data_IF_567292551790
#
_entry.id   IF_567292551790
#
_cell.length_a   1.000
_cell.length_b   1.000
_cell.length_c   1.000
_cell.angle_alpha   90.00
_cell.angle_beta   90.00
_cell.angle_gamma   90.00
#
_symmetry.space_group_name_H-M   'P 1'
#
loop_
_entity.id
_entity.type
_entity.pdbx_description
1 polymer ?
#
# COMPACT_ATOMS: atom_id res chain seq x y z
N UNK A 1 -20.78 -11.14 5.68
CA UNK A 1 -20.02 -11.05 4.29
C UNK A 1 -18.91 -11.73 5.30
N UNK A 2 -18.57 -12.87 5.03
CA UNK A 2 -17.46 -13.93 5.52
C UNK A 2 -15.84 -13.10 5.17
N UNK A 3 -14.94 -13.58 6.19
CA UNK A 3 -13.89 -12.84 5.51
C UNK A 3 -13.24 -13.12 5.01
N UNK A 4 -13.02 -14.19 3.99
CA UNK A 4 -12.56 -14.38 2.19
C UNK A 4 -13.36 -13.31 1.24
N UNK A 5 -14.58 -13.50 1.92
CA UNK A 5 -15.45 -12.04 0.44
C UNK A 5 -15.21 -10.83 0.92
N UNK A 6 -14.39 -10.19 2.45
CA UNK A 6 -14.21 -8.92 2.93
C UNK A 6 -12.79 -8.80 2.02
N UNK A 7 -12.15 -9.90 2.37
CA UNK A 7 -10.66 -10.18 2.02
C UNK A 7 -10.67 -9.72 0.09
N UNK A 8 -11.64 -10.77 -0.85
CA UNK A 8 -11.29 -10.39 -1.87
C UNK A 8 -11.48 -8.93 -2.38
N UNK A 9 -12.73 -8.21 -1.74
CA UNK A 9 -13.03 -6.76 -1.78
C UNK A 9 -11.75 -5.82 -1.44
N UNK A 10 -11.25 -5.86 -0.55
CA UNK A 10 -10.03 -5.26 0.10
C UNK A 10 -8.84 -5.69 -0.68
N UNK A 11 -8.66 -6.59 -1.31
CA UNK A 11 -7.65 -6.62 -2.56
C UNK A 11 -7.73 -5.95 -3.82
N UNK A 12 -9.24 -5.61 -4.10
CA UNK A 12 -9.32 -4.97 -4.88
C UNK A 12 -9.54 -3.34 -5.19
N UNK A 13 -9.76 -3.19 -3.85
CA UNK A 13 -9.89 -1.69 -3.20
C UNK A 13 -8.24 -1.59 -3.01
N UNK A 14 -7.26 -2.05 -2.21
CA UNK A 14 -5.82 -1.66 -2.10
C UNK A 14 -5.39 -1.10 -3.38
N UNK A 15 -5.67 -2.40 -4.51
CA UNK A 15 -5.12 -2.89 -5.82
C UNK A 15 -5.57 -1.78 -6.60
N UNK A 16 -6.42 -0.60 -6.77
CA UNK A 16 -6.94 0.32 -7.11
C UNK A 16 -6.51 1.44 -6.57
N UNK A 17 -6.45 1.49 -5.44
CA UNK A 17 -5.56 2.61 -4.86
C UNK A 17 -3.89 2.61 -5.11
N UNK A 18 -3.19 1.45 -5.26
CA UNK A 18 -2.00 1.44 -5.46
C UNK A 18 -1.49 1.80 -7.20
N UNK A 19 -2.75 1.53 -8.03
CA UNK A 19 -2.87 1.82 -9.26
C UNK A 19 -2.90 3.75 -9.53
N UNK A 20 -3.88 4.44 -8.35
CA UNK A 20 -3.79 5.82 -7.90
C UNK A 20 -2.81 6.45 -7.51
N UNK A 21 -1.65 6.28 -7.30
CA UNK A 21 -0.91 6.73 -6.50
C UNK A 21 -0.02 7.87 -7.49
N UNK A 22 -0.04 7.88 -8.80
CA UNK A 22 0.82 8.78 -9.35
C UNK A 22 -0.61 10.02 -9.28
N UNK A 23 -1.79 9.86 -9.60
CA UNK A 23 -2.75 11.06 -9.49
C UNK A 23 -2.94 11.67 -8.35
N UNK A 24 -2.62 10.57 -7.33
CA UNK A 24 -3.07 11.08 -5.70
C UNK A 24 -1.28 12.44 -5.60
N UNK A 25 -0.50 11.64 -5.79
CA UNK A 25 0.54 12.79 -6.16
C UNK A 25 0.24 14.13 -6.87
N UNK A 26 0.13 14.25 -8.02
CA UNK A 26 -0.29 14.97 -8.74
C UNK A 26 -1.05 16.22 -7.83
N UNK A 27 -2.79 15.62 -7.21
CA UNK A 27 -3.41 15.82 -6.54
C UNK A 27 -2.92 16.60 -5.30
N UNK A 28 -2.48 16.08 -4.28
CA UNK A 28 -1.74 16.37 -2.69
C UNK A 28 0.12 15.68 -2.90
N UNK A 29 0.54 16.49 -3.51
CA UNK A 29 1.81 16.42 -3.35
C UNK A 29 2.47 15.80 -1.81
N UNK A 30 2.70 17.10 -0.84
CA UNK A 30 2.73 16.67 0.67
C UNK A 30 2.49 15.77 1.29
N UNK A 31 1.20 15.27 0.62
CA UNK A 31 1.02 13.64 1.07
C UNK A 31 1.29 12.23 0.37
N UNK A 32 1.58 12.81 -0.75
CA UNK A 32 2.40 11.10 -2.03
C UNK A 32 3.78 11.57 -2.68
N UNK A 33 4.01 12.72 -2.57
CA UNK A 33 5.42 13.17 -3.09
C UNK A 33 6.68 13.27 -2.32
N UNK A 34 7.94 12.63 -2.72
CA UNK A 34 9.16 12.69 -1.44
C UNK A 34 9.89 14.40 -2.12
N UNK A 35 9.12 14.48 -3.30
CA UNK A 35 10.06 15.72 -3.59
C UNK A 35 9.90 16.77 -4.26
N UNK A 36 10.05 17.94 -4.42
CA UNK A 36 9.35 19.58 -4.87
C UNK A 36 9.69 19.54 -6.78
N UNK A 37 8.40 19.57 -6.81
CA UNK A 37 8.44 19.66 -8.29
C UNK A 37 7.27 18.59 -9.20
N UNK A 38 7.18 18.15 -10.05
CA UNK A 38 6.04 17.94 -10.61
C UNK A 38 6.60 16.13 -10.43
N UNK A 39 5.37 15.24 -10.19
CA UNK A 39 5.89 14.06 -10.00
C UNK A 39 6.99 13.20 -10.85
N UNK A 40 6.83 12.86 -12.11
CA UNK A 40 7.55 12.81 -12.93
C UNK A 40 8.94 13.36 -13.20
N UNK A 41 8.90 14.28 -12.61
CA UNK A 41 10.47 14.96 -12.80
C UNK A 41 11.27 13.97 -11.74
N UNK A 42 11.19 13.18 -10.75
CA UNK A 42 11.84 12.18 -10.30
C UNK A 42 11.99 10.89 -10.87
N UNK A 43 13.35 10.03 -11.03
CA UNK A 43 13.21 9.06 -11.59
C UNK A 43 13.23 7.63 -10.49
N UNK A 44 13.71 8.01 -9.74
CA UNK A 44 13.51 7.21 -8.15
C UNK A 44 11.56 6.97 -7.80
N UNK A 45 10.98 8.45 -7.58
CA UNK A 45 9.61 8.35 -7.53
C UNK A 45 8.93 7.34 -8.47
N UNK A 46 9.62 7.79 -9.79
CA UNK A 46 8.79 6.89 -11.03
C UNK A 46 8.87 5.50 -11.05
N UNK A 47 9.83 5.04 -10.47
CA UNK A 47 10.14 3.65 -10.26
C UNK A 47 9.36 3.15 -9.30
N UNK A 48 8.79 3.68 -7.96
CA UNK A 48 8.06 2.98 -7.15
C UNK A 48 6.74 3.18 -7.74
N UNK A 49 6.60 4.39 -7.92
CA UNK A 49 5.21 4.55 -8.84
C UNK A 49 4.91 3.15 -9.95
N UNK A 50 5.39 3.15 -10.62
CA UNK A 50 5.79 1.38 -11.47
C UNK A 50 5.44 0.41 -10.80
N UNK A 51 6.48 -0.15 -9.56
CA UNK A 51 6.28 -0.98 -8.70
C UNK A 51 5.21 -1.02 -8.26
N UNK A 52 4.81 -0.12 -7.67
CA UNK A 52 3.10 -0.20 -6.74
C UNK A 52 2.20 -0.27 -8.25
N UNK A 53 2.14 0.30 -9.08
CA UNK A 53 1.47 0.08 -10.07
C UNK A 53 0.99 -1.37 -10.75
N UNK A 54 1.83 -2.07 -10.57
CA UNK A 54 2.19 -3.60 -10.95
C UNK A 54 1.86 -4.34 -9.59
N UNK A 55 1.92 -4.20 -8.46
CA UNK A 55 1.59 -4.71 -7.26
C UNK A 55 -0.15 -4.32 -7.09
N UNK A 56 -0.37 -3.24 -7.76
CA UNK A 56 -1.86 -3.08 -7.21
C UNK A 56 -2.79 -4.07 -8.16
N UNK A 57 -2.56 -4.29 -9.77
CA UNK A 57 -2.44 -5.11 -10.68
C UNK A 57 -2.44 -6.87 -10.15
N UNK A 58 -1.44 -7.48 -9.78
CA UNK A 58 -1.58 -8.08 -8.75
C UNK A 58 -2.38 -8.44 -7.80
N UNK A 59 -2.66 -7.87 -6.78
CA UNK A 59 -3.54 -7.54 -5.79
C UNK A 59 -5.26 -7.84 -6.39
N UNK A 60 -5.28 -6.81 -7.20
CA UNK A 60 -6.60 -7.63 -7.99
C UNK A 60 -6.77 -8.84 -8.64
N UNK A 61 -6.13 -8.91 -9.07
CA UNK A 61 -5.44 -10.61 -9.77
C UNK A 61 -5.67 -11.51 -8.86
N UNK A 62 -5.01 -11.32 -7.77
CA UNK A 62 -4.79 -12.44 -6.35
C UNK A 62 -6.69 -12.10 -5.53
N UNK A 63 -7.11 -11.56 -5.71
CA UNK A 63 -8.74 -11.22 -5.38
C UNK A 63 -9.47 -12.39 -5.80
N UNK A 64 -9.22 -13.15 -7.08
CA UNK A 64 -10.31 -14.07 -7.55
C UNK A 64 -10.09 -15.64 -6.54
N UNK A 65 -8.33 -15.73 -6.32
CA UNK A 65 -8.13 -16.61 -5.26
C UNK A 65 -7.36 -16.33 -4.62
N UNK A 66 -7.53 -15.66 -3.17
CA UNK A 66 -6.91 -14.61 -2.29
C UNK A 66 -6.04 -16.04 -1.71
N UNK A 67 -6.44 -17.27 -1.32
CA UNK A 67 -5.85 -18.41 -0.37
C UNK A 67 -4.55 -18.96 -1.43
N UNK A 68 -5.06 -19.49 -2.66
CA UNK A 68 -3.84 -19.48 -3.46
C UNK A 68 -2.95 -18.72 -3.62
N UNK A 69 -3.17 -17.04 -3.34
CA UNK A 69 -1.97 -16.07 -4.08
C UNK A 69 -1.93 -15.52 -2.12
N UNK A 70 -1.66 -16.22 -1.41
CA UNK A 70 -0.89 -15.96 0.07
C UNK A 70 -0.05 -15.02 -0.16
N UNK A 71 1.26 -16.00 -0.55
CA UNK A 71 2.47 -15.55 -0.18
C UNK A 71 2.37 -13.87 -0.93
N UNK A 72 1.91 -13.54 -2.39
CA UNK A 72 1.85 -12.38 -2.67
C UNK A 72 0.89 -11.72 -1.64
N UNK A 73 0.08 -11.81 -0.92
CA UNK A 73 -0.78 -10.71 -0.03
C UNK A 73 0.02 -10.51 1.45
N UNK A 74 0.98 -11.84 1.64
CA UNK A 74 1.66 -11.42 2.84
C UNK A 74 3.20 -10.63 2.78
N UNK A 75 3.05 -10.22 1.16
CA UNK A 75 4.77 -9.71 0.74
C UNK A 75 3.79 -8.81 0.42
N UNK A 76 2.94 -8.07 0.21
CA UNK A 76 2.20 -6.95 0.79
C UNK A 76 1.86 -6.70 1.92
N UNK A 77 1.61 -7.25 2.91
CA UNK A 77 1.33 -6.84 4.24
C UNK A 77 2.72 -6.74 4.96
N UNK A 78 3.49 -7.23 4.49
CA UNK A 78 5.20 -7.24 5.37
C UNK A 78 5.93 -5.65 4.35
N UNK A 79 5.77 -6.04 3.44
CA UNK A 79 6.26 -4.91 2.82
C UNK A 79 5.58 -3.41 2.85
N UNK A 80 4.62 -3.59 3.31
CA UNK A 80 4.04 -2.15 3.40
C UNK A 80 3.94 -1.78 4.91
N UNK A 81 4.16 -2.78 5.84
CA UNK A 81 4.30 -2.48 6.95
C UNK A 81 5.88 -1.96 7.24
N UNK A 82 6.73 -2.65 6.43
CA UNK A 82 8.47 -2.06 6.52
C UNK A 82 8.41 -0.53 5.90
N UNK A 83 8.08 -0.47 4.98
CA UNK A 83 7.99 0.73 4.10
C UNK A 83 7.31 1.98 4.96
N UNK A 84 5.95 2.01 5.34
CA UNK A 84 5.67 2.60 6.15
C UNK A 84 6.45 3.41 7.67
N UNK A 85 6.50 2.40 7.70
CA UNK A 85 7.66 2.10 9.13
C UNK A 85 9.01 3.48 8.79
N UNK A 86 9.33 3.15 7.43
CA UNK A 86 10.55 3.81 7.61
C UNK A 86 10.39 5.38 7.06
N UNK A 87 9.39 5.31 6.44
CA UNK A 87 8.84 6.32 5.72
C UNK A 87 8.42 7.52 7.32
N UNK A 88 7.77 6.49 8.12
CA UNK A 88 7.39 7.58 9.51
C UNK A 88 8.39 7.94 9.82
N UNK A 89 9.07 6.74 9.71
CA UNK A 89 10.61 7.86 10.79
C UNK A 89 11.27 9.06 9.97
N UNK A 90 11.24 8.53 8.58
CA UNK A 90 11.76 10.26 7.72
C UNK A 90 11.02 10.85 8.02
N UNK A 91 9.86 10.87 7.58
CA UNK A 91 8.89 11.81 8.27
C UNK A 91 9.39 13.00 9.54
N UNK A 92 9.40 12.48 10.08
CA UNK A 92 10.54 13.32 11.29
C UNK A 92 11.92 13.65 11.27
N UNK A 93 12.55 13.45 10.93
CA UNK A 93 13.70 13.77 10.13
C UNK A 93 14.12 14.62 9.32
N UNK A 94 14.34 16.11 9.72
CA UNK A 94 14.51 17.48 8.82
C UNK A 94 15.88 16.95 7.97
N UNK A 95 15.75 16.18 7.69
CA UNK A 95 17.40 16.03 6.81
C UNK A 95 17.67 16.64 5.66
N UNK A 96 17.04 16.89 4.79
CA UNK A 96 16.78 17.45 3.77
C UNK A 96 16.22 18.94 3.79
N UNK A 97 16.31 19.56 4.66
CA UNK A 97 15.23 21.12 4.41
C UNK A 97 13.56 20.85 4.53
N UNK A 98 13.18 19.84 3.86
CA UNK A 98 11.57 20.05 3.03
C UNK A 98 10.79 19.20 3.98
N UNK A 99 9.74 19.83 4.38
CA UNK A 99 8.35 19.47 5.42
C UNK A 99 7.58 18.07 4.68
N UNK A 100 8.32 17.07 5.59
CA UNK A 100 7.47 15.86 5.34
C UNK A 100 6.04 15.15 5.71
N UNK A 101 5.68 16.17 7.26
CA UNK A 101 4.92 15.95 7.97
C UNK A 101 3.59 16.02 7.14
N UNK A 102 3.39 15.92 6.09
CA UNK A 102 1.85 15.70 5.21
C UNK A 102 2.17 14.45 4.56
N UNK A 103 3.50 13.51 4.90
CA UNK A 103 3.58 12.21 4.78
C UNK A 103 2.24 11.37 5.63
N UNK A 104 2.38 11.74 6.89
CA UNK A 104 1.82 11.32 8.41
C UNK A 104 0.29 11.52 7.76
N UNK A 105 -0.28 12.56 7.14
CA UNK A 105 -1.53 12.09 7.21
C UNK A 105 -2.05 11.50 5.45
N UNK A 106 -0.80 11.14 4.58
CA UNK A 106 -1.25 10.73 3.63
C UNK A 106 -0.80 9.16 3.12
N UNK A 107 0.25 9.08 2.56
CA UNK A 107 0.97 7.49 2.05
C UNK A 107 1.34 6.67 3.27
N UNK A 108 1.75 7.30 4.62
CA UNK A 108 1.85 6.53 5.60
C UNK A 108 0.76 5.42 6.04
N UNK A 109 0.07 6.54 6.68
CA UNK A 109 -1.46 5.62 6.91
C UNK A 109 -2.20 4.94 6.67
N UNK A 110 -1.93 4.79 4.92
CA UNK A 110 -2.45 4.45 3.62
C UNK A 110 -1.49 3.12 3.72
N UNK A 111 -0.36 2.81 3.74
CA UNK A 111 0.71 2.07 4.21
C UNK A 111 0.43 0.90 5.01
N UNK A 112 0.27 1.54 6.25
CA UNK A 112 -0.56 0.90 7.73
C UNK A 112 -1.57 0.04 7.25
N UNK A 113 -2.77 0.92 6.79
CA UNK A 113 -4.16 0.26 6.60
C UNK A 113 -4.13 -1.03 5.63
N UNK A 114 -3.00 -1.05 4.41
CA UNK A 114 -3.05 -1.92 4.02
C UNK A 114 -2.37 -3.00 4.36
N UNK A 115 -1.63 -3.15 5.54
CA UNK A 115 -0.73 -3.78 6.01
C UNK A 115 -2.07 -4.89 7.59
N UNK A 116 -2.76 -4.01 8.11
CA UNK A 116 -3.53 -4.24 8.88
C UNK A 116 -4.55 -5.06 8.47
N UNK A 117 -5.37 -4.60 7.08
CA UNK A 117 -6.60 -4.46 7.12
C UNK A 117 -5.94 -5.98 6.19
N UNK A 118 -5.59 -6.20 5.35
CA UNK A 118 -4.92 -7.35 4.14
C UNK A 118 -4.70 -8.74 5.17
N UNK A 119 -3.58 -8.18 6.30
CA UNK A 119 -3.71 -9.39 6.94
C UNK A 119 -4.03 -9.80 8.06
N UNK A 120 -5.40 -9.39 8.74
CA UNK A 120 -6.01 -9.21 9.31
C UNK A 120 -6.71 -10.11 8.52
N UNK A 121 -7.56 -10.15 7.53
CA UNK A 121 -8.26 -10.72 6.71
C UNK A 121 -8.12 -12.06 6.58
N UNK A 122 -6.68 -11.96 5.51
CA UNK A 122 -5.89 -12.46 5.55
C UNK A 122 -5.62 -14.07 6.60
N UNK A 123 -5.08 -13.83 7.73
CA UNK A 123 -5.46 -14.65 8.76
C UNK A 123 -6.37 -15.32 9.26
N UNK A 124 -8.04 -14.20 9.52
CA UNK A 124 -8.87 -14.79 9.65
C UNK A 124 -9.68 -15.95 8.77
N UNK A 125 -9.88 -15.77 7.30
CA UNK A 125 -9.61 -16.61 6.19
C UNK A 125 -9.32 -17.83 6.42
N UNK A 126 -7.39 -17.98 6.42
CA UNK A 126 -6.95 -19.01 6.65
C UNK A 126 -7.63 -19.54 8.15
N UNK A 127 -7.49 -19.48 9.01
CA UNK A 127 -8.36 -19.65 10.00
C UNK A 127 -9.59 -20.61 10.15
N UNK A 128 -10.46 -19.51 9.77
CA UNK A 128 -11.88 -20.35 9.20
C UNK A 128 -12.03 -21.79 7.72
N UNK A 129 -11.19 -21.47 6.90
CA UNK A 129 -10.69 -22.98 6.88
C UNK A 129 -9.93 -24.31 7.25
N UNK A 130 -8.85 -23.72 7.99
CA UNK A 130 -8.92 -24.74 8.87
C UNK A 130 -9.87 -25.30 9.84
N UNK A 131 -10.79 -25.10 10.07
CA UNK A 131 -11.82 -24.96 11.45
C UNK A 131 -12.67 -26.31 10.41
N UNK A 132 -12.71 -26.23 9.43
CA UNK A 132 -14.48 -27.38 8.73
C UNK A 132 -12.98 -28.61 8.22
#
# INVERSE_FOLDING_TARGET
MNALSLLKIALVVFGIALLLIYPLAIVWPSGWAWHEGAPYSNDYYMMIVGVYAVLGVFLILAARDPLANRSLIWFAVVSSLVHGAIMAQQSFGMTDGMNHMGHLMGDVPALFAIALVLGGLLWSAERSVKAQ
#
